data_IF_256749188024
#
_entry.id   IF_256749188024
#
_cell.length_a   1.000
_cell.length_b   1.000
_cell.length_c   1.000
_cell.angle_alpha   90.00
_cell.angle_beta   90.00
_cell.angle_gamma   90.00
#
_symmetry.space_group_name_H-M   'P 1'
#
loop_
_entity.id
_entity.type
_entity.pdbx_description
1 polymer ?
#
# COMPACT_ATOMS: atom_id res chain seq x y z
N UNK A 1 -29.80 -6.48 -4.48
CA UNK A 1 -28.72 -6.20 -5.70
C UNK A 1 -28.06 -6.90 -6.01
N UNK A 2 -28.10 -7.63 -7.07
CA UNK A 2 -26.89 -8.36 -7.90
C UNK A 2 -26.07 -7.25 -8.30
N UNK A 3 -24.57 -7.90 -8.17
CA UNK A 3 -23.41 -6.97 -8.88
C UNK A 3 -22.96 -7.64 -10.53
N UNK A 4 -22.89 -6.59 -11.10
CA UNK A 4 -22.59 -6.96 -12.71
C UNK A 4 -21.73 -6.48 -13.27
N UNK A 5 -20.64 -6.99 -13.66
CA UNK A 5 -19.48 -6.42 -14.78
C UNK A 5 -19.86 -5.48 -15.31
N UNK A 6 -19.21 -4.90 -16.52
CA UNK A 6 -18.92 -4.28 -17.91
C UNK A 6 -19.56 -4.80 -18.72
N UNK A 7 -19.66 -6.31 -19.19
CA UNK A 7 -20.64 -6.96 -20.28
C UNK A 7 -21.76 -7.01 -19.71
N UNK A 8 -22.39 -6.54 -18.31
CA UNK A 8 -23.37 -7.19 -17.61
C UNK A 8 -23.64 -8.49 -17.20
N UNK A 9 -22.42 -9.70 -17.07
CA UNK A 9 -22.62 -10.85 -16.71
C UNK A 9 -22.70 -10.61 -14.97
N UNK A 10 -23.19 -11.81 -14.91
CA UNK A 10 -23.89 -11.51 -13.00
C UNK A 10 -22.82 -12.51 -12.32
N UNK A 11 -22.21 -11.42 -11.27
CA UNK A 11 -20.89 -11.29 -10.85
C UNK A 11 -20.94 -12.29 -9.67
N UNK A 12 -21.72 -13.11 -9.69
CA UNK A 12 -21.96 -14.73 -8.74
C UNK A 12 -22.90 -14.26 -7.13
N UNK A 13 -23.55 -15.29 -6.67
CA UNK A 13 -24.54 -14.40 -5.81
C UNK A 13 -23.86 -14.04 -4.41
N UNK A 14 -24.11 -13.09 -3.89
CA UNK A 14 -23.19 -12.36 -2.81
C UNK A 14 -22.92 -13.30 -1.69
N UNK A 15 -21.54 -14.06 -1.82
CA UNK A 15 -20.81 -14.81 -0.47
C UNK A 15 -20.63 -13.72 0.71
N UNK A 16 -21.44 -13.71 1.93
CA UNK A 16 -20.82 -12.66 3.06
C UNK A 16 -19.80 -13.60 3.58
N UNK A 17 -18.58 -13.40 3.68
CA UNK A 17 -18.21 -14.69 4.31
C UNK A 17 -17.02 -13.46 5.74
N UNK A 18 -17.36 -13.87 6.65
CA UNK A 18 -17.07 -13.31 7.88
C UNK A 18 -15.15 -13.97 8.37
N UNK A 19 -14.30 -13.49 8.07
CA UNK A 19 -13.79 -13.71 8.67
C UNK A 19 -12.96 -13.04 10.34
N UNK A 20 -13.29 -13.89 10.92
CA UNK A 20 -12.93 -13.39 12.54
C UNK A 20 -11.82 -14.27 12.65
N UNK A 21 -10.83 -13.45 13.01
CA UNK A 21 -9.67 -13.51 13.86
C UNK A 21 -9.69 -14.54 15.12
N UNK A 22 -9.41 -15.82 14.70
CA UNK A 22 -9.81 -16.86 15.77
C UNK A 22 -8.12 -16.89 16.65
N UNK A 23 -8.28 -16.53 17.52
CA UNK A 23 -6.45 -16.10 18.34
C UNK A 23 -6.27 -17.75 18.75
N UNK A 24 -7.06 -18.37 18.75
CA UNK A 24 -6.76 -19.67 19.01
C UNK A 24 -6.11 -20.64 17.55
N UNK A 25 -6.42 -20.10 16.34
CA UNK A 25 -5.27 -20.57 15.44
C UNK A 25 -3.85 -20.28 15.52
N UNK A 26 -3.76 -18.96 15.84
CA UNK A 26 -1.63 -18.59 15.93
C UNK A 26 -1.32 -19.94 17.12
N UNK A 27 -1.81 -20.34 17.75
CA UNK A 27 -1.29 -21.16 19.24
C UNK A 27 -0.96 -22.40 18.57
N UNK A 28 -1.81 -23.33 17.68
CA UNK A 28 -1.57 -24.39 17.73
C UNK A 28 -1.90 -24.66 16.27
N UNK A 29 -1.34 -24.13 15.48
CA UNK A 29 -1.25 -24.29 13.80
C UNK A 29 -0.75 -25.76 13.42
N UNK A 30 0.83 -26.60 14.52
CA UNK A 30 0.42 -28.28 14.18
C UNK A 30 -0.34 -28.77 14.27
N UNK A 31 -1.58 -28.66 14.87
CA UNK A 31 -2.38 -29.29 15.26
C UNK A 31 -3.56 -30.05 13.97
N UNK A 32 -2.89 -28.85 12.92
CA UNK A 32 -3.74 -29.01 11.46
C UNK A 32 -3.04 -29.11 10.30
N UNK A 33 -1.89 -29.68 10.31
CA UNK A 33 -1.19 -29.98 9.77
C UNK A 33 -1.63 -30.74 8.12
N UNK A 34 -2.23 -32.10 8.69
CA UNK A 34 -2.83 -33.17 7.99
C UNK A 34 -4.43 -33.21 8.03
N UNK A 35 -4.76 -32.03 8.53
CA UNK A 35 -6.19 -32.35 8.14
C UNK A 35 -7.03 -31.63 7.29
N UNK A 36 -7.64 -32.55 6.27
CA UNK A 36 -8.18 -32.19 5.10
C UNK A 36 -9.90 -31.46 4.96
N UNK A 37 -9.98 -31.22 6.32
CA UNK A 37 -11.32 -30.23 6.33
C UNK A 37 -10.69 -29.39 5.34
N UNK A 38 -12.35 -28.42 5.32
CA UNK A 38 -12.58 -27.35 4.51
C UNK A 38 -11.67 -26.36 5.24
N UNK A 39 -11.95 -26.55 6.35
CA UNK A 39 -11.64 -25.26 7.14
C UNK A 39 -9.97 -25.01 7.14
N UNK A 40 -9.77 -25.99 7.52
CA UNK A 40 -7.98 -26.40 7.58
C UNK A 40 -7.19 -25.76 7.05
N UNK A 41 -7.89 -26.11 5.50
CA UNK A 41 -7.17 -26.25 3.95
C UNK A 41 -7.13 -24.30 3.99
N UNK A 42 -8.26 -23.74 4.31
CA UNK A 42 -8.46 -22.32 4.40
C UNK A 42 -7.64 -21.44 4.51
N UNK A 43 -7.26 -22.23 6.19
CA UNK A 43 -6.68 -21.53 7.27
C UNK A 43 -5.22 -21.42 6.72
N UNK A 44 -4.43 -22.14 6.02
CA UNK A 44 -3.44 -22.68 5.43
C UNK A 44 -2.89 -22.24 4.47
N UNK A 45 -3.58 -22.01 3.45
CA UNK A 45 -4.03 -20.77 1.91
C UNK A 45 -3.82 -19.59 2.40
N UNK A 46 -4.57 -19.04 3.72
CA UNK A 46 -4.60 -17.84 3.97
C UNK A 46 -2.89 -17.55 4.97
N UNK A 47 -2.74 -18.41 5.73
CA UNK A 47 -1.40 -18.45 6.51
C UNK A 47 -0.03 -18.46 5.10
N UNK A 48 -0.36 -19.51 4.23
CA UNK A 48 0.67 -19.17 3.16
C UNK A 48 0.75 -17.94 2.46
N UNK A 49 -0.43 -17.26 2.19
CA UNK A 49 -0.39 -16.20 1.33
C UNK A 49 0.33 -14.89 2.05
N UNK A 50 0.16 -14.77 3.54
CA UNK A 50 0.33 -14.09 4.56
C UNK A 50 1.92 -14.21 4.47
N UNK A 51 2.52 -15.12 4.65
CA UNK A 51 3.87 -15.17 4.52
C UNK A 51 4.85 -15.12 2.79
N UNK A 52 3.68 -14.88 2.23
CA UNK A 52 3.97 -14.73 0.42
C UNK A 52 4.93 -16.42 -0.04
N UNK A 53 4.78 -17.20 0.61
CA UNK A 53 5.54 -18.87 0.33
C UNK A 53 4.39 -19.77 -0.74
N UNK A 54 5.60 -20.49 -1.19
CA UNK A 54 4.80 -21.29 -2.24
C UNK A 54 3.28 -21.54 -2.21
N UNK A 55 2.78 -21.14 -3.16
CA UNK A 55 1.15 -22.01 -2.87
C UNK A 55 0.68 -23.00 -4.03
N UNK A 56 1.60 -23.28 -4.47
CA UNK A 56 0.96 -24.58 -5.36
C UNK A 56 0.10 -25.61 -4.74
N UNK A 57 0.69 -25.99 -3.62
CA UNK A 57 -0.26 -26.70 -2.98
C UNK A 57 -1.62 -26.30 -3.17
N UNK A 58 -2.10 -25.19 -3.40
CA UNK A 58 -3.69 -24.77 -3.31
C UNK A 58 -4.20 -24.62 -4.67
N UNK A 59 -3.18 -24.40 -5.71
CA UNK A 59 -3.57 -24.06 -6.92
C UNK A 59 -4.66 -24.57 -7.93
N UNK A 60 -4.84 -25.89 -7.57
CA UNK A 60 -5.89 -26.78 -8.51
C UNK A 60 -6.83 -26.19 -8.01
N UNK A 61 -7.27 -25.41 -6.91
CA UNK A 61 -8.56 -25.41 -6.56
C UNK A 61 -8.68 -24.01 -6.63
N UNK A 62 -9.99 -24.00 -7.54
CA UNK A 62 -10.47 -22.71 -8.56
C UNK A 62 -10.67 -21.74 -7.28
N UNK A 63 -11.40 -22.23 -5.91
CA UNK A 63 -11.39 -20.64 -5.02
C UNK A 63 -9.96 -20.45 -4.80
N UNK A 64 -9.22 -21.02 -4.54
CA UNK A 64 -8.10 -20.67 -3.79
C UNK A 64 -6.95 -19.90 -4.84
N UNK A 65 -7.74 -20.24 -6.59
CA UNK A 65 -6.96 -19.73 -7.37
C UNK A 65 -7.46 -17.93 -7.46
N UNK A 66 -8.65 -17.72 -6.98
CA UNK A 66 -9.18 -16.76 -7.17
C UNK A 66 -8.42 -16.01 -5.98
N UNK A 67 -8.92 -16.01 -4.81
CA UNK A 67 -7.79 -15.94 -3.69
C UNK A 67 -6.85 -15.33 -3.99
N UNK A 68 -5.40 -15.94 -4.68
CA UNK A 68 -4.34 -15.75 -5.00
C UNK A 68 -4.51 -14.46 -6.01
N UNK A 69 -4.92 -14.59 -6.91
CA UNK A 69 -5.06 -13.55 -7.99
C UNK A 69 -5.62 -12.31 -7.27
N UNK A 70 -6.40 -12.49 -6.25
CA UNK A 70 -6.84 -11.32 -5.39
C UNK A 70 -6.09 -9.93 -4.69
N UNK A 71 -5.07 -11.40 -3.91
CA UNK A 71 -3.76 -11.07 -2.96
C UNK A 71 -2.98 -10.25 -3.84
N UNK A 72 -3.11 -10.70 -5.16
CA UNK A 72 -1.65 -10.15 -6.09
C UNK A 72 -1.98 -9.03 -6.70
N UNK A 73 -3.47 -8.50 -6.62
CA UNK A 73 -3.25 -7.33 -7.18
C UNK A 73 -3.55 -6.31 -5.77
N UNK A 74 -3.91 -7.06 -4.59
CA UNK A 74 -3.64 -6.09 -3.45
C UNK A 74 -2.66 -5.89 -3.02
N UNK A 75 -1.57 -6.88 -3.21
CA UNK A 75 0.02 -6.04 -2.99
C UNK A 75 0.92 -5.69 -4.19
N UNK A 76 0.24 -5.89 -5.21
CA UNK A 76 0.71 -4.91 -6.34
C UNK A 76 0.33 -3.40 -6.25
N UNK A 77 -1.09 -3.41 -6.09
CA UNK A 77 -1.54 -1.89 -5.96
C UNK A 77 -1.22 -0.69 -4.45
N UNK A 78 -0.53 -1.77 -3.14
CA UNK A 78 -0.25 -1.27 -1.99
C UNK A 78 1.52 -1.32 -2.67
N UNK A 79 2.38 -1.66 -3.04
CA UNK A 79 3.79 -1.46 -3.50
C UNK A 79 3.93 -0.46 -4.62
N UNK A 80 2.83 -0.20 -5.07
CA UNK A 80 2.81 0.91 -6.32
C UNK A 80 2.60 1.75 -6.08
N UNK A 81 1.41 2.34 -4.85
CA UNK A 81 1.39 3.43 -4.18
C UNK A 81 2.30 3.90 -3.26
N UNK A 82 2.81 2.62 -2.62
CA UNK A 82 4.45 3.25 -1.83
C UNK A 82 5.29 3.79 -2.41
N UNK A 83 5.92 3.03 -3.53
CA UNK A 83 6.63 3.39 -4.40
C UNK A 83 6.78 4.87 -5.13
N UNK A 84 5.57 5.22 -5.06
CA UNK A 84 4.96 6.34 -6.12
C UNK A 84 4.70 7.38 -4.94
N UNK A 85 4.21 6.89 -3.96
CA UNK A 85 4.18 8.07 -2.97
C UNK A 85 5.52 8.81 -2.26
N UNK A 86 6.10 7.73 -2.08
CA UNK A 86 7.81 7.70 -1.66
C UNK A 86 8.80 8.53 -2.57
N UNK A 87 8.69 8.31 -3.98
CA UNK A 87 9.42 9.35 -5.27
C UNK A 87 8.98 10.32 -5.05
N UNK A 88 7.77 10.49 -5.08
CA UNK A 88 6.65 11.88 -5.24
C UNK A 88 7.28 12.85 -3.80
N UNK A 89 7.34 12.07 -2.84
CA UNK A 89 8.08 12.68 -1.08
C UNK A 89 9.45 13.10 -1.47
N UNK A 90 10.03 12.17 -2.07
CA UNK A 90 11.69 12.71 -2.01
C UNK A 90 11.70 13.72 -2.93
N UNK A 91 11.21 14.03 -4.10
CA UNK A 91 11.02 14.62 -5.34
C UNK A 91 10.86 15.91 -4.17
N UNK A 92 9.39 16.22 -3.84
CA UNK A 92 8.82 17.18 -2.93
C UNK A 92 10.03 18.15 -1.92
N UNK A 93 10.75 16.92 -1.34
CA UNK A 93 11.96 17.08 -0.31
C UNK A 93 12.91 17.77 -1.37
N UNK A 94 13.19 17.26 -2.41
CA UNK A 94 14.81 17.96 -2.72
C UNK A 94 14.40 19.13 -3.82
N UNK A 95 12.90 19.66 -4.07
CA UNK A 95 12.80 20.54 -4.91
C UNK A 95 12.81 21.68 -3.46
N UNK A 96 11.83 21.33 -2.19
CA UNK A 96 12.24 22.44 -1.27
C UNK A 96 13.27 22.48 -0.67
N UNK A 97 14.78 21.74 -0.34
CA UNK A 97 15.80 21.52 -0.20
C UNK A 97 16.43 23.22 -1.32
N UNK A 98 16.63 22.47 -3.10
CA UNK A 98 16.64 23.53 -4.05
C UNK A 98 16.10 24.73 -3.49
N UNK A 99 14.57 25.23 -3.15
CA UNK A 99 14.27 26.60 -2.74
C UNK A 99 15.17 27.03 -1.99
N UNK A 100 15.47 26.41 -0.73
CA UNK A 100 16.12 26.68 0.38
C UNK A 100 17.38 27.29 0.12
N UNK A 101 18.22 26.94 -0.35
CA UNK A 101 19.38 27.15 -1.14
C UNK A 101 19.36 28.25 -1.90
N UNK A 102 18.66 28.32 -2.52
CA UNK A 102 17.90 29.71 -3.57
C UNK A 102 17.99 30.58 -2.50
N UNK A 103 16.74 30.52 -1.86
CA UNK A 103 16.17 31.62 -0.44
C UNK A 103 17.94 32.23 0.26
N UNK A 104 18.73 31.51 0.69
CA UNK A 104 20.01 31.16 1.40
C UNK A 104 20.80 32.28 0.48
N UNK A 105 20.73 32.00 -1.17
CA UNK A 105 22.18 32.59 -1.80
C UNK A 105 20.99 34.20 -1.80
N UNK A 106 20.07 34.12 -1.77
CA UNK A 106 19.85 35.73 -2.30
C UNK A 106 19.89 36.54 -1.03
N UNK A 107 19.39 36.21 0.00
CA UNK A 107 19.70 36.55 1.42
C UNK A 107 21.44 37.04 1.40
N UNK A 108 21.93 36.37 1.15
CA UNK A 108 23.88 36.67 1.08
C UNK A 108 23.90 37.89 0.59
N UNK A 109 23.24 37.69 -0.90
CA UNK A 109 23.18 38.92 -1.95
C UNK A 109 22.33 40.54 -1.30
N UNK A 110 21.59 40.12 -0.12
CA UNK A 110 21.21 41.59 0.62
C UNK A 110 19.65 41.80 -0.47
N UNK A 111 19.31 40.69 -1.08
CA UNK A 111 18.29 40.86 -1.97
C UNK A 111 16.71 40.98 -1.27
N UNK A 112 15.49 42.21 -1.69
CA UNK A 112 14.86 42.19 -0.41
C UNK A 112 13.73 41.28 -0.32
N UNK A 113 12.92 40.54 0.84
CA UNK A 113 12.52 39.57 1.16
C UNK A 113 11.87 38.97 0.26
N UNK A 114 10.71 39.90 0.27
CA UNK A 114 9.41 40.24 -1.55
C UNK A 114 9.57 39.40 -1.89
N UNK A 115 11.10 39.89 -2.79
CA UNK A 115 11.54 39.29 -4.16
C UNK A 115 11.63 37.83 -3.73
N UNK A 116 12.77 37.49 -2.85
CA UNK A 116 12.64 36.17 -2.35
C UNK A 116 11.95 35.20 -2.17
N UNK A 117 10.81 35.88 -1.41
CA UNK A 117 9.20 35.11 -1.25
C UNK A 117 8.86 34.70 -2.53
N UNK A 118 8.86 35.91 -3.59
CA UNK A 118 8.00 35.73 -5.09
C UNK A 118 8.95 34.32 -5.74
N UNK A 119 10.07 34.48 -5.52
CA UNK A 119 10.90 33.29 -6.63
C UNK A 119 11.07 32.00 -5.70
N UNK A 120 10.81 32.17 -4.82
CA UNK A 120 10.91 30.51 -4.20
C UNK A 120 9.75 29.96 -3.55
N UNK A 121 8.88 30.89 -3.50
CA UNK A 121 7.15 30.13 -2.56
C UNK A 121 7.49 29.92 -1.64
N UNK A 122 8.67 30.38 -0.61
CA UNK A 122 8.72 30.19 0.79
C UNK A 122 7.85 31.43 1.53
N UNK A 123 7.37 30.75 2.22
CA UNK A 123 6.92 31.74 3.84
C UNK A 123 8.09 32.55 4.41
N UNK A 124 7.51 34.17 4.68
CA UNK A 124 8.63 34.85 5.36
C UNK A 124 9.35 34.88 6.24
N UNK A 125 8.19 33.81 7.18
CA UNK A 125 8.95 33.23 8.33
C UNK A 125 9.89 32.52 8.69
N UNK A 126 9.70 31.29 7.42
CA UNK A 126 11.18 30.35 7.14
C UNK A 126 12.25 31.30 6.78
N UNK A 127 12.27 32.06 5.49
CA UNK A 127 13.38 33.32 5.53
C UNK A 127 13.94 33.67 6.23
N UNK A 128 12.77 34.69 7.19
CA UNK A 128 13.55 35.49 8.19
C UNK A 128 14.74 34.05 9.16
N UNK A 129 14.16 33.03 9.14
CA UNK A 129 15.05 31.92 10.15
C UNK A 129 16.16 31.19 9.48
N UNK A 130 16.04 31.41 7.78
CA UNK A 130 17.49 31.29 7.18
C UNK A 130 18.69 32.44 7.54
N UNK A 131 18.14 33.18 8.68
CA UNK A 131 19.16 34.80 8.80
C UNK A 131 20.26 34.57 10.53
#
# INVERSE_FOLDING_TARGET
>A
MQLKNQEQEVYFDRQTVTLVEVAKFLKNAKDYVGDNCRLAQWLRAIDTLNREADFSEFANDPVFKLLQNEVKLCNFSSRYLMTVDMSDFDRAVAEYSTKMDIAKKMLENKEPLQKIVSYTGLPEAKIRNLK
#
